data_IF_811443624027
#
_entry.id   IF_811443624027
#
_cell.length_a   1.000
_cell.length_b   1.000
_cell.length_c   1.000
_cell.angle_alpha   90.00
_cell.angle_beta   90.00
_cell.angle_gamma   90.00
#
_symmetry.space_group_name_H-M   'P 1'
#
loop_
_entity.id
_entity.type
_entity.pdbx_description
1 polymer ?
#
# COMPACT_ATOMS: atom_id res chain seq x y z
N UNK A 1 -9.63 25.83 5.58
CA UNK A 1 -9.51 24.84 4.69
C UNK A 1 -10.37 23.20 5.74
N UNK A 2 -11.07 22.14 5.34
CA UNK A 2 -11.47 21.34 6.01
C UNK A 2 -10.22 20.44 5.85
N UNK A 3 -9.85 19.79 6.85
CA UNK A 3 -9.13 18.58 7.05
C UNK A 3 -9.55 17.59 6.43
N UNK A 4 -9.08 17.22 5.40
CA UNK A 4 -9.33 15.25 4.66
C UNK A 4 -8.64 14.34 5.43
N UNK A 5 -8.55 13.42 5.38
CA UNK A 5 -7.87 12.02 5.47
C UNK A 5 -7.37 12.10 4.26
N UNK A 6 -5.95 11.08 4.49
CA UNK A 6 -5.53 10.46 2.83
C UNK A 6 -6.31 8.84 2.97
N UNK A 7 -6.69 8.63 1.70
CA UNK A 7 -7.44 7.10 1.22
C UNK A 7 -6.48 6.55 0.80
N UNK A 8 -5.67 5.19 1.28
CA UNK A 8 -5.15 4.30 0.84
C UNK A 8 -6.10 2.95 0.79
N UNK A 9 -5.55 2.23 -0.12
CA UNK A 9 -6.58 0.74 -0.41
C UNK A 9 -5.03 -0.25 -0.62
N UNK A 10 -5.12 -1.42 0.13
CA UNK A 10 -3.78 -2.53 -0.25
C UNK A 10 -4.30 -3.65 -0.73
N UNK A 11 -3.65 -4.96 -1.40
CA UNK A 11 -4.52 -6.13 -1.76
C UNK A 11 -3.40 -7.16 -0.94
N UNK A 12 -4.34 -8.06 -0.26
CA UNK A 12 -3.32 -9.73 0.15
C UNK A 12 -3.34 -10.21 -1.01
N UNK A 13 -2.90 -10.90 -1.69
CA UNK A 13 -2.67 -11.88 -2.52
C UNK A 13 -1.97 -13.14 -2.00
N UNK A 14 -2.55 -13.94 -1.62
CA UNK A 14 -1.75 -15.36 -1.42
C UNK A 14 -1.83 -16.38 -2.42
N UNK A 15 -1.09 -17.37 -2.67
CA UNK A 15 -0.97 -18.47 -3.45
C UNK A 15 0.09 -19.42 -2.82
N UNK A 16 -0.63 -20.39 -2.51
CA UNK A 16 0.07 -21.39 -1.83
C UNK A 16 0.53 -21.25 -0.61
N UNK A 17 -0.18 -20.51 0.21
CA UNK A 17 0.37 -20.66 1.91
C UNK A 17 1.20 -19.21 0.98
N UNK A 18 1.54 -18.48 0.37
CA UNK A 18 2.51 -17.72 0.63
C UNK A 18 1.82 -16.41 -0.27
N UNK A 19 2.38 -14.75 0.56
CA UNK A 19 2.04 -14.00 0.24
C UNK A 19 2.60 -12.92 -0.61
N UNK A 20 1.97 -12.31 -1.44
CA UNK A 20 2.76 -11.42 -2.51
C UNK A 20 3.24 -9.88 -1.32
N UNK A 21 4.42 -9.58 -1.52
CA UNK A 21 4.67 -7.92 -0.88
C UNK A 21 5.75 -7.33 -2.00
N UNK A 22 5.70 -6.25 -2.09
CA UNK A 22 6.49 -5.20 -2.44
C UNK A 22 7.74 -4.71 -1.45
N UNK A 23 8.95 -4.88 -1.95
CA UNK A 23 10.30 -3.82 -1.67
C UNK A 23 9.92 -2.49 -2.11
N UNK A 24 10.05 -1.70 -0.76
CA UNK A 24 10.18 -0.25 -0.97
C UNK A 24 11.31 0.42 -0.11
N UNK A 25 11.99 1.22 -0.82
CA UNK A 25 12.72 2.44 -0.19
C UNK A 25 12.21 3.51 0.26
N UNK A 26 12.50 3.58 1.83
CA UNK A 26 11.67 5.15 2.85
C UNK A 26 13.10 5.12 3.13
N UNK A 27 12.67 6.24 3.60
CA UNK A 27 13.17 7.20 4.84
C UNK A 27 13.88 6.76 5.94
N UNK A 28 13.07 5.16 6.16
CA UNK A 28 13.57 4.44 7.21
C UNK A 28 14.16 2.99 7.20
N UNK A 29 14.79 2.94 5.43
CA UNK A 29 15.35 2.67 5.13
C UNK A 29 14.23 1.06 4.03
N UNK A 30 14.74 0.40 3.68
CA UNK A 30 14.00 -0.86 2.93
C UNK A 30 12.57 -1.71 3.81
N UNK A 31 11.93 -1.53 3.19
CA UNK A 31 10.23 -1.96 4.27
C UNK A 31 9.63 -3.26 3.09
N UNK A 32 8.98 -3.79 3.68
CA UNK A 32 7.71 -5.09 2.97
C UNK A 32 6.41 -4.44 3.29
N UNK A 33 5.76 -4.12 2.13
CA UNK A 33 4.24 -3.58 2.17
C UNK A 33 3.85 -4.53 1.34
N UNK A 34 2.01 -4.58 1.74
CA UNK A 34 1.28 -5.44 0.56
C UNK A 34 1.21 -4.08 -0.28
N UNK A 35 1.28 -4.41 -1.62
CA UNK A 35 0.74 -3.88 -2.87
C UNK A 35 0.17 -2.90 -2.35
N UNK A 36 0.12 -1.87 -2.51
CA UNK A 36 -0.89 -0.98 -2.14
C UNK A 36 -0.46 0.53 -2.75
N UNK A 37 -1.57 1.82 -2.48
CA UNK A 37 -1.84 3.05 -2.87
C UNK A 37 -2.71 3.72 -2.84
N UNK A 38 -2.77 5.57 -3.21
CA UNK A 38 -3.97 5.94 -2.87
C UNK A 38 -4.97 5.94 -3.57
N UNK A 39 -6.01 6.05 -2.83
CA UNK A 39 -7.29 6.27 -4.13
C UNK A 39 -7.31 7.83 -4.97
N UNK A 40 -7.22 7.72 -6.21
CA UNK A 40 -7.33 9.19 -6.85
C UNK A 40 -8.67 9.57 -7.25
N UNK A 41 -8.65 10.68 -7.33
CA UNK A 41 -10.23 11.12 -8.16
C UNK A 41 -10.74 10.39 -9.61
N UNK A 42 -11.68 9.90 -9.27
CA UNK A 42 -12.92 9.35 -10.20
C UNK A 42 -12.45 7.67 -10.39
N UNK A 43 -11.46 7.39 -9.59
CA UNK A 43 -11.15 5.70 -9.89
C UNK A 43 -11.72 4.56 -8.70
#
# INVERSE_FOLDING_TARGET
MQWKPHATVAAIVEQNGKFLLVEEVTDRGNRFNQPAGHLEDNE
#
